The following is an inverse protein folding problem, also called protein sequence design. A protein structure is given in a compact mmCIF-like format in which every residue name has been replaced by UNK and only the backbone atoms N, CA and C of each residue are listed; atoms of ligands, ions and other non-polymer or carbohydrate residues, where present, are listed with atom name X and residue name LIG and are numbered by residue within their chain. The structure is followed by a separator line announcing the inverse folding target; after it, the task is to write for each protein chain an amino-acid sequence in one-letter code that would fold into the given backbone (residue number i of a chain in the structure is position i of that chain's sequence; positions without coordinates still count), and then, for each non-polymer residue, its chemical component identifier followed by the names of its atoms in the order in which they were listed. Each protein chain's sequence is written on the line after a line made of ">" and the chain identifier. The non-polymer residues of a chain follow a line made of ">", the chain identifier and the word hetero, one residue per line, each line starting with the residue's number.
data_IF_207658476041
#
_entry.id   IF_207658476041
#
_cell.length_a   1.000
_cell.length_b   1.000
_cell.length_c   1.000
_cell.angle_alpha   90.00
_cell.angle_beta   90.00
_cell.angle_gamma   90.00
#
_symmetry.space_group_name_H-M   'P 1'
#
loop_
_entity.id
_entity.type
_entity.pdbx_description
1 polymer ?
#
# COMPACT_ATOMS: atom_id res chain seq x y z
N UNK A 1 18.80 6.69 -7.24
CA UNK A 1 19.35 6.74 -6.57
C UNK A 1 20.66 8.92 -6.90
N UNK A 2 20.27 9.08 -7.82
CA UNK A 2 20.03 10.51 -7.92
C UNK A 2 19.52 11.63 -7.57
N UNK A 3 18.26 10.71 -7.16
CA UNK A 3 17.19 12.38 -6.12
C UNK A 3 17.96 12.12 -4.24
N UNK A 4 18.33 10.71 -4.02
CA UNK A 4 19.31 10.96 -2.98
C UNK A 4 20.61 11.51 -2.81
N UNK A 5 21.06 11.35 -3.62
CA UNK A 5 22.70 11.97 -3.98
C UNK A 5 22.46 13.94 -4.09
N UNK A 6 21.29 13.86 -4.88
CA UNK A 6 20.56 15.76 -4.39
C UNK A 6 20.16 15.98 -3.26
N UNK A 7 19.55 14.91 -2.76
CA UNK A 7 19.10 15.24 -1.36
C UNK A 7 20.36 15.28 -0.64
N UNK A 8 21.61 15.22 -0.55
CA UNK A 8 22.56 14.81 0.83
C UNK A 8 23.58 16.01 0.42
N UNK A 9 23.19 16.25 -1.48
CA UNK A 9 24.16 17.34 -1.78
C UNK A 9 23.94 18.42 -1.14
N UNK A 10 22.21 18.77 -0.98
CA UNK A 10 21.45 20.10 -0.80
C UNK A 10 21.69 20.27 1.02
N UNK A 11 20.92 18.82 1.25
CA UNK A 11 20.64 19.21 2.60
C UNK A 11 21.89 18.78 3.40
N UNK A 12 22.65 18.01 3.36
CA UNK A 12 23.73 17.55 4.51
C UNK A 12 24.68 18.78 4.95
N UNK A 13 24.68 19.86 4.25
CA UNK A 13 25.22 21.08 4.26
C UNK A 13 24.69 21.48 5.98
N UNK A 14 23.56 21.07 6.52
CA UNK A 14 22.65 21.90 7.52
C UNK A 14 22.47 21.32 8.69
N UNK A 15 23.66 20.48 9.19
CA UNK A 15 23.87 19.85 10.67
C UNK A 15 22.92 18.81 10.35
N UNK A 16 22.12 17.98 9.67
CA UNK A 16 21.21 16.82 9.59
C UNK A 16 21.37 15.96 10.83
N UNK A 17 20.77 15.88 11.87
CA UNK A 17 21.21 14.50 12.53
C UNK A 17 20.43 12.98 12.23
N UNK A 18 19.60 13.53 11.24
CA UNK A 18 18.51 12.17 10.98
C UNK A 18 17.76 12.36 9.22
N UNK A 19 18.11 11.15 8.65
CA UNK A 19 17.68 10.98 7.40
C UNK A 19 16.86 9.48 7.40
N UNK A 20 15.85 10.10 6.63
CA UNK A 20 14.61 9.19 6.60
C UNK A 20 14.40 8.97 4.76
N UNK A 21 15.02 7.34 4.62
CA UNK A 21 15.16 7.76 2.86
C UNK A 21 13.98 6.44 2.71
N UNK A 22 13.19 6.52 1.31
CA UNK A 22 12.20 5.26 1.15
C UNK A 22 13.05 5.04 -0.17
N UNK A 23 13.10 4.28 -0.19
CA UNK A 23 14.08 3.01 -1.20
C UNK A 23 13.17 1.84 -1.97
N UNK A 24 13.01 2.34 -3.34
CA UNK A 24 12.39 0.97 -3.86
C UNK A 24 13.41 -0.07 -3.99
N UNK A 25 12.24 -1.37 -3.84
CA UNK A 25 12.91 -2.79 -3.60
C UNK A 25 13.80 -2.70 -4.75
N UNK A 26 14.10 -2.72 -6.18
CA UNK A 26 14.98 -2.82 -7.25
C UNK A 26 16.53 -1.85 -6.85
N UNK A 27 16.20 -0.64 -5.99
CA UNK A 27 17.06 0.51 -5.79
C UNK A 27 17.55 0.22 -4.60
N UNK A 28 17.94 -1.01 -4.17
CA UNK A 28 18.20 -1.63 -2.65
C UNK A 28 19.34 -1.82 -3.09
N UNK A 29 19.97 -2.48 -4.05
CA UNK A 29 21.13 -3.21 -4.53
C UNK A 29 22.43 -1.72 -4.58
N UNK A 30 21.91 -0.84 -5.38
CA UNK A 30 22.89 -0.01 -5.54
C UNK A 30 23.14 1.56 -4.52
N UNK A 31 21.84 1.52 -3.56
CA UNK A 31 21.87 2.94 -2.58
C UNK A 31 22.50 1.73 -1.37
N UNK A 32 22.79 0.70 -1.01
CA UNK A 32 23.34 -0.31 -0.16
C UNK A 32 24.86 -0.65 0.00
N UNK A 33 25.32 -0.02 -1.20
CA UNK A 33 26.59 0.09 -1.72
C UNK A 33 27.47 1.00 -1.48
N UNK A 34 26.11 2.57 -1.04
CA UNK A 34 27.01 3.98 -0.16
C UNK A 34 26.70 4.34 1.02
N UNK A 35 25.30 3.31 1.39
CA UNK A 35 24.69 3.84 2.32
C UNK A 35 24.26 2.60 3.41
N UNK A 36 24.89 2.98 4.27
CA UNK A 36 24.65 1.87 5.04
C UNK A 36 23.52 2.03 6.29
N UNK A 37 22.26 1.92 6.61
CA UNK A 37 21.28 2.86 7.89
C UNK A 37 21.94 1.97 8.64
N UNK A 38 21.57 2.73 9.58
CA UNK A 38 21.12 2.35 11.28
C UNK A 38 20.29 1.26 11.78
N UNK A 39 19.13 1.73 11.00
CA UNK A 39 17.43 1.48 10.95
C UNK A 39 16.92 1.44 9.82
N UNK A 40 16.61 0.00 9.79
CA UNK A 40 15.90 -0.79 8.31
C UNK A 40 14.66 -0.82 8.71
N UNK A 41 13.14 -0.56 8.07
CA UNK A 41 12.12 -0.62 8.00
C UNK A 41 11.04 -2.09 7.06
N UNK A 42 10.94 -2.53 6.79
CA UNK A 42 9.71 -3.70 6.04
C UNK A 42 8.44 -3.79 6.53
N UNK A 43 7.58 -3.44 5.83
CA UNK A 43 6.67 -3.30 6.15
C UNK A 43 5.72 -4.59 5.45
N UNK A 44 5.87 -4.64 4.12
CA UNK A 44 5.63 -5.98 3.50
C UNK A 44 5.73 -6.06 2.18
N UNK A 45 5.45 -7.38 1.55
CA UNK A 45 5.98 -7.71 0.10
C UNK A 45 4.65 -8.09 -0.63
N UNK A 46 4.63 -7.10 -1.64
CA UNK A 46 2.98 -7.85 -2.57
C UNK A 46 4.09 -8.22 -3.82
N UNK A 47 3.14 -8.80 -4.59
CA UNK A 47 3.91 -9.14 -6.34
C UNK A 47 3.13 -7.54 -6.66
N UNK A 48 4.22 -6.97 -7.34
CA UNK A 48 5.00 -6.02 -7.90
C UNK A 48 5.44 -5.81 -9.31
N UNK A 49 4.82 -5.64 -10.55
CA UNK A 49 5.80 -4.99 -11.51
C UNK A 49 7.03 -6.41 -11.53
N UNK A 50 6.29 -7.60 -11.96
CA UNK A 50 7.35 -8.57 -11.76
C UNK A 50 8.31 -8.87 -13.23
N UNK A 51 8.04 -7.99 -14.49
CA UNK A 51 8.76 -7.67 -15.62
C UNK A 51 10.13 -6.90 -14.47
N UNK A 52 10.06 -5.72 -13.32
CA UNK A 52 11.34 -5.21 -13.21
C UNK A 52 11.61 -5.68 -12.47
N UNK A 53 10.85 -6.48 -11.23
CA UNK A 53 12.01 -7.28 -10.12
C UNK A 53 11.74 -8.39 -9.78
N UNK A 54 11.15 -9.42 -10.58
CA UNK A 54 11.33 -11.00 -10.50
C UNK A 54 9.98 -11.10 -9.55
N UNK A 55 10.14 -12.29 -9.47
CA UNK A 55 9.60 -12.73 -7.95
C UNK A 55 9.81 -12.76 -6.67
N UNK A 56 8.71 -12.76 -5.92
CA UNK A 56 9.07 -12.13 -4.31
C UNK A 56 9.98 -12.77 -3.98
N UNK A 57 10.41 -14.39 -4.07
CA UNK A 57 11.44 -14.75 -3.65
C UNK A 57 12.56 -14.31 -3.86
N UNK A 58 13.28 -14.01 -4.97
CA UNK A 58 14.35 -13.28 -5.49
C UNK A 58 14.43 -11.89 -4.84
N UNK A 59 13.92 -11.15 -4.84
CA UNK A 59 13.96 -9.95 -4.26
C UNK A 59 14.47 -9.72 -2.85
N UNK A 60 13.44 -10.71 -1.77
CA UNK A 60 13.81 -11.00 -0.89
C UNK A 60 15.28 -11.65 -0.66
N UNK A 61 15.50 -12.51 -1.76
CA UNK A 61 17.51 -12.78 -1.47
C UNK A 61 18.08 -11.85 -1.58
N UNK A 62 17.37 -10.94 -2.96
CA UNK A 62 18.77 -10.25 -3.21
C UNK A 62 18.87 -8.46 -1.87
N UNK A 63 17.96 -8.59 -1.14
CA UNK A 63 17.51 -7.68 -0.06
C UNK A 63 18.38 -8.59 1.29
N UNK A 64 18.02 -9.63 1.53
CA UNK A 64 19.17 -10.31 2.41
C UNK A 64 20.61 -10.42 2.30
N UNK A 65 21.00 -10.26 0.85
CA UNK A 65 22.42 -10.45 0.61
C UNK A 65 22.87 -9.06 0.97
N UNK A 66 21.88 -7.71 1.01
CA UNK A 66 22.80 -6.64 0.69
C UNK A 66 22.75 -6.41 2.64
N UNK A 67 21.77 -7.31 3.13
CA UNK A 67 21.42 -6.72 4.43
C UNK A 67 22.87 -7.64 5.61
N UNK A 68 23.21 -8.92 5.10
CA UNK A 68 24.00 -9.80 5.41
C UNK A 68 25.63 -9.19 5.86
N UNK A 69 26.07 -9.67 6.83
CA UNK A 69 26.90 -9.04 7.71
C UNK A 69 27.24 -7.76 8.03
N UNK A 70 25.94 -6.86 8.09
CA UNK A 70 25.76 -5.19 8.35
C UNK A 70 25.14 -5.39 10.01
N UNK A 71 25.54 -4.75 10.28
CA UNK A 71 25.30 -4.15 11.69
C UNK A 71 23.75 -3.00 12.11
N UNK A 72 22.52 -3.94 10.99
CA UNK A 72 21.12 -2.68 11.14
C UNK A 72 20.40 -3.77 12.03
N UNK A 73 19.66 -2.50 12.72
CA UNK A 73 18.17 -3.17 13.44
C UNK A 73 17.63 -3.21 12.33
N UNK A 74 16.21 -4.15 12.28
CA UNK A 74 15.45 -4.80 11.38
C UNK A 74 14.36 -4.16 12.21
N UNK A 75 13.01 -3.80 12.04
CA UNK A 75 11.73 -2.99 12.22
C UNK A 75 10.86 -3.93 11.02
N UNK A 76 9.66 -4.95 11.42
CA UNK A 76 9.83 -5.91 10.72
C UNK A 76 8.35 -6.13 11.24
N UNK A 77 7.30 -6.26 9.91
CA UNK A 77 6.28 -6.29 10.38
C UNK A 77 6.10 -8.05 10.30
N UNK A 78 5.41 -8.62 11.26
CA UNK A 78 5.63 -9.74 11.93
C UNK A 78 4.18 -10.82 11.53
N UNK A 79 3.29 -10.33 10.63
CA UNK A 79 2.32 -10.13 9.98
C UNK A 79 2.21 -10.71 8.78
N UNK A 80 3.70 -10.66 8.17
CA UNK A 80 3.98 -10.81 6.52
C UNK A 80 5.04 -12.20 6.94
N UNK A 81 4.95 -13.52 6.32
CA UNK A 81 6.10 -14.33 6.06
C UNK A 81 7.30 -13.98 5.85
N UNK A 82 7.14 -13.28 4.29
CA UNK A 82 8.06 -12.67 3.65
C UNK A 82 8.69 -11.49 4.15
N UNK A 83 8.22 -11.42 5.23
CA UNK A 83 9.13 -9.73 6.20
C UNK A 83 10.00 -10.19 6.97
N UNK A 84 9.26 -11.78 7.43
CA UNK A 84 10.31 -12.64 8.99
C UNK A 84 11.29 -12.90 8.09
N UNK A 85 11.39 -13.33 7.06
CA UNK A 85 12.81 -14.06 6.47
C UNK A 85 14.03 -13.77 7.10
N UNK A 86 13.45 -12.20 6.78
CA UNK A 86 14.86 -11.21 6.79
C UNK A 86 15.54 -11.09 8.14
N UNK A 87 14.74 -11.41 8.86
CA UNK A 87 15.05 -11.70 10.75
C UNK A 87 16.43 -11.80 10.48
N UNK A 88 16.93 -13.24 10.23
CA UNK A 88 18.37 -14.16 10.17
C UNK A 88 19.56 -13.21 9.66
N UNK A 89 19.37 -11.79 9.32
CA UNK A 89 20.07 -10.75 8.77
C UNK A 89 20.43 -9.23 9.73
N UNK A 90 19.01 -9.40 11.12
CA UNK A 90 19.45 -8.00 11.56
C UNK A 90 19.65 -8.41 12.82
N UNK A 91 20.41 -7.34 13.18
CA UNK A 91 21.07 -7.50 15.30
C UNK A 91 19.35 -6.37 16.00
N UNK A 92 19.08 -7.37 17.11
CA UNK A 92 18.20 -6.92 17.90
C UNK A 92 16.54 -6.34 16.92
N UNK A 93 16.12 -7.18 16.30
CA UNK A 93 15.00 -6.98 15.36
C UNK A 93 14.29 -6.43 16.27
N UNK A 94 13.20 -5.59 15.67
CA UNK A 94 11.63 -5.47 16.28
C UNK A 94 10.96 -5.68 15.54
N UNK A 95 9.65 -6.30 16.66
CA UNK A 95 8.62 -6.69 15.47
C UNK A 95 7.24 -5.76 16.12
N UNK A 96 6.63 -5.49 14.57
CA UNK A 96 5.02 -5.02 14.50
C UNK A 96 4.37 -6.01 14.18
N UNK A 97 3.28 -5.43 14.88
CA UNK A 97 1.95 -6.68 14.30
C UNK A 97 0.37 -5.59 14.34
N UNK A 98 -0.47 -6.45 14.25
CA UNK A 98 -1.55 -6.20 14.81
C UNK A 98 -2.76 -7.63 15.37
N UNK A 99 -3.12 -7.07 16.16
CA UNK A 99 -4.12 -8.42 17.23
C UNK A 99 -5.12 -9.03 16.41
N UNK A 100 -5.35 -9.97 16.36
CA UNK A 100 -6.25 -10.48 15.65
C UNK A 100 -7.31 -9.98 16.07
N UNK A 101 -7.89 -9.59 16.84
CA UNK A 101 -9.67 -8.51 16.90
C UNK A 101 -9.29 -7.30 17.19
N UNK A 102 -8.16 -6.78 16.77
CA UNK A 102 -8.23 -5.06 16.63
C UNK A 102 -8.94 -4.56 15.57
N UNK A 103 -8.71 -5.34 14.61
CA UNK A 103 -9.85 -4.64 13.41
C UNK A 103 -10.38 -5.89 12.43
N UNK A 104 -11.81 -5.82 12.19
CA UNK A 104 -12.35 -6.40 10.79
C UNK A 104 -11.42 -6.34 10.04
N UNK A 105 -10.84 -6.49 9.00
CA UNK A 105 -10.68 -6.26 7.18
C UNK A 105 -10.90 -6.63 6.34
N UNK A 106 -11.28 -6.20 5.07
CA UNK A 106 -12.19 -6.73 4.38
C UNK A 106 -11.36 -7.85 3.22
N UNK A 107 -11.87 -9.01 3.45
CA UNK A 107 -11.75 -10.07 2.55
C UNK A 107 -11.34 -10.09 1.28
N UNK A 108 -9.80 -9.66 0.99
CA UNK A 108 -9.73 -9.27 -0.58
C UNK A 108 -8.16 -9.42 -0.58
N UNK A 109 -8.06 -9.85 -1.48
CA UNK A 109 -6.14 -10.21 -1.94
C UNK A 109 -5.94 -11.95 -1.96
N UNK A 110 -4.83 -12.54 -2.54
CA UNK A 110 -4.62 -13.78 -2.84
C UNK A 110 -3.30 -13.60 -1.78
N UNK A 111 -3.05 -14.84 -1.21
CA UNK A 111 -2.10 -14.98 -0.09
C UNK A 111 -1.28 -15.44 -1.01
N UNK A 112 -0.39 -14.76 -1.06
CA UNK A 112 1.37 -15.29 -1.85
C UNK A 112 2.03 -16.24 -1.17
N UNK A 113 2.04 -15.74 0.21
CA UNK A 113 2.92 -16.97 0.88
C UNK A 113 2.03 -18.25 1.48
N UNK A 114 2.14 -19.02 0.63
CA UNK A 114 1.39 -20.45 1.20
C UNK A 114 2.48 -21.62 2.04
N UNK A 115 3.74 -21.14 1.51
CA UNK A 115 5.07 -21.88 1.98
C UNK A 115 5.71 -21.79 2.84
N UNK A 116 6.33 -22.49 4.02
CA UNK A 116 7.37 -22.13 4.83
C UNK A 116 8.65 -22.17 4.20
N UNK A 117 9.30 -20.98 4.54
CA UNK A 117 9.95 -20.40 3.26
C UNK A 117 11.73 -21.80 4.33
N UNK A 118 11.63 -21.84 4.82
CA UNK A 118 12.49 -23.10 5.72
C UNK A 118 12.29 -24.74 5.25
N UNK A 119 11.53 -24.87 5.45
CA UNK A 119 11.45 -26.08 4.42
C UNK A 119 10.08 -27.08 3.83
N UNK A 120 9.60 -25.99 3.10
CA UNK A 120 8.45 -26.12 1.76
C UNK A 120 7.09 -26.90 2.45
N UNK A 121 6.96 -26.70 3.27
CA UNK A 121 5.36 -27.30 4.49
C UNK A 121 4.83 -26.10 4.14
N UNK A 122 3.55 -26.57 3.99
CA UNK A 122 2.25 -25.62 3.83
C UNK A 122 2.18 -24.65 5.19
N UNK A 123 2.09 -23.27 4.83
CA UNK A 123 2.18 -22.74 6.34
C UNK A 123 0.29 -22.70 6.40
N UNK A 124 0.37 -23.65 8.10
CA UNK A 124 -0.66 -22.69 8.98
C UNK A 124 -1.07 -21.42 9.26
N UNK A 125 -2.36 -20.72 8.70
CA UNK A 125 -2.79 -19.58 8.92
C UNK A 125 -3.67 -19.77 10.66
N UNK A 126 -3.55 -19.40 11.30
CA UNK A 126 -4.29 -19.51 12.54
C UNK A 126 -5.29 -17.96 12.25
N UNK A 127 -5.07 -17.39 11.95
CA UNK A 127 -6.09 -15.76 11.63
C UNK A 127 -5.28 -14.95 10.23
N UNK A 128 -6.02 -14.74 9.14
CA UNK A 128 -5.42 -13.89 8.15
C UNK A 128 -6.58 -12.43 8.46
N UNK A 129 -5.62 -11.26 8.59
CA UNK A 129 -6.17 -10.04 8.42
C UNK A 129 -6.57 -9.77 6.79
N UNK A 130 -5.74 -10.06 5.87
CA UNK A 130 -5.71 -9.79 4.12
C UNK A 130 -4.59 -10.42 3.71
N UNK A 131 -4.52 -10.68 2.43
CA UNK A 131 -4.14 -11.39 1.67
C UNK A 131 -2.93 -12.57 2.42
N UNK A 132 -1.56 -12.36 2.26
CA UNK A 132 -0.98 -13.17 3.31
C UNK A 132 -0.10 -12.44 4.96
N UNK A 133 -0.96 -11.01 5.16
CA UNK A 133 -0.73 -10.63 6.79
C UNK A 133 -1.80 -11.72 7.48
N UNK A 134 -1.37 -11.67 8.86
CA UNK A 134 -1.94 -12.89 9.99
C UNK A 134 -1.04 -13.38 10.42
N UNK A 135 -1.51 -14.66 11.52
CA UNK A 135 -0.66 -14.91 12.47
C UNK A 135 -0.31 -16.49 11.87
N UNK A 136 0.38 -16.85 11.74
CA UNK A 136 0.81 -18.32 11.28
C UNK A 136 2.08 -18.82 11.46
N UNK A 137 1.95 -20.43 11.58
CA UNK A 137 3.28 -21.29 11.61
C UNK A 137 3.26 -22.43 10.81
N UNK A 138 4.63 -23.09 10.94
CA UNK A 138 5.01 -23.93 10.32
C UNK A 138 4.92 -25.30 11.68
N UNK A 139 4.09 -26.18 10.85
CA UNK A 139 3.89 -27.43 11.59
C UNK A 139 4.95 -28.52 11.51
N UNK A 140 6.36 -28.34 10.81
CA UNK A 140 7.81 -29.15 10.45
C UNK A 140 8.65 -28.34 11.59
N UNK A 141 8.38 -27.22 11.25
CA UNK A 141 9.78 -26.17 12.13
C UNK A 141 9.38 -24.73 12.79
N UNK A 142 10.64 -24.50 13.28
CA UNK A 142 10.04 -23.66 13.85
C UNK A 142 9.87 -21.55 13.19
N UNK A 143 9.42 -21.39 11.98
CA UNK A 143 9.31 -20.39 11.42
C UNK A 143 7.89 -20.17 12.10
N UNK A 144 7.68 -19.48 12.32
CA UNK A 144 6.18 -18.95 12.75
C UNK A 144 6.22 -17.46 12.94
N UNK A 145 4.79 -16.43 13.39
CA UNK A 145 4.79 -15.43 13.22
C UNK A 145 5.38 -15.00 14.97
N UNK A 146 6.14 -14.17 15.13
CA UNK A 146 7.43 -13.61 15.86
C UNK A 146 6.50 -12.53 17.15
N UNK A 147 6.99 -12.93 18.20
CA UNK A 147 6.04 -11.67 19.38
C UNK A 147 6.57 -9.97 18.83
N UNK A 148 5.73 -9.66 18.76
CA UNK A 148 5.37 -8.41 18.36
C UNK A 148 5.51 -6.98 19.40
N UNK A 149 6.74 -6.09 19.55
CA UNK A 149 6.69 -5.11 20.71
C UNK A 149 6.39 -3.92 20.23
N UNK A 150 5.62 -4.09 19.12
CA UNK A 150 4.36 -2.54 19.08
C UNK A 150 3.16 -3.21 18.15
N UNK A 151 1.95 -3.30 18.77
CA UNK A 151 0.69 -4.46 18.56
C UNK A 151 -0.32 -3.07 18.36
N UNK A 152 -0.95 -2.83 16.92
CA UNK A 152 -2.24 -2.28 17.06
C UNK A 152 -3.40 -2.91 17.76
N UNK A 153 -3.47 -3.07 19.13
CA UNK A 153 -4.71 -3.25 19.74
C UNK A 153 -6.39 -3.44 19.50
N UNK A 154 -6.32 -1.87 18.95
CA UNK A 154 -8.03 -1.67 18.39
C UNK A 154 -7.83 -0.86 17.28
N UNK A 155 -8.39 -0.53 16.37
CA UNK A 155 -8.37 0.31 15.32
C UNK A 155 -9.52 0.79 14.48
N UNK A 156 -10.32 1.50 13.97
CA UNK A 156 -11.41 1.98 13.45
C UNK A 156 -11.10 2.92 11.93
N UNK A 157 -11.41 2.62 10.86
CA UNK A 157 -11.05 3.08 9.62
C UNK A 157 -12.16 4.05 9.35
N UNK A 158 -13.20 4.41 9.79
CA UNK A 158 -14.59 5.69 9.48
C UNK A 158 -14.38 6.50 10.36
N UNK A 159 -14.55 7.75 9.91
CA UNK A 159 -14.15 7.92 8.57
C UNK A 159 -12.70 8.58 8.45
N UNK A 160 -11.75 8.61 9.19
CA UNK A 160 -10.52 7.95 9.29
C UNK A 160 -10.03 7.17 10.55
N UNK A 161 -8.92 6.71 10.42
CA UNK A 161 -8.58 6.05 11.07
C UNK A 161 -8.00 6.03 12.58
N UNK A 162 -8.55 5.44 13.40
CA UNK A 162 -8.04 5.65 14.85
C UNK A 162 -7.31 4.36 15.13
N UNK A 163 -6.91 4.58 15.96
CA UNK A 163 -5.85 3.31 16.70
C UNK A 163 -5.57 3.28 17.65
N UNK A 164 -5.12 2.35 18.50
CA UNK A 164 -4.47 2.49 19.66
C UNK A 164 -3.38 1.08 19.60
N UNK A 165 -2.18 1.62 20.25
CA UNK A 165 -1.07 1.19 20.05
C UNK A 165 -0.40 0.25 21.46
N UNK A 166 -0.14 -0.83 22.01
CA UNK A 166 -0.19 -1.80 23.37
C UNK A 166 -1.03 -0.92 24.14
N UNK A 167 -2.31 -1.14 23.89
CA UNK A 167 -2.88 -0.30 24.61
C UNK A 167 -3.15 0.80 25.39
N UNK A 168 -2.46 1.63 24.79
CA UNK A 168 -2.03 3.14 24.73
C UNK A 168 -3.22 4.11 24.27
N UNK A 169 -2.68 5.20 24.33
CA UNK A 169 -3.87 6.35 24.09
C UNK A 169 -4.00 6.07 22.56
N UNK A 170 -5.67 6.36 22.20
CA UNK A 170 -6.21 6.66 20.81
C UNK A 170 -5.34 7.49 19.87
N UNK A 171 -4.37 6.90 18.69
CA UNK A 171 -4.17 7.98 17.76
C UNK A 171 -4.79 8.02 16.17
N UNK A 172 -5.55 9.55 16.71
CA UNK A 172 -6.35 9.89 15.26
C UNK A 172 -5.66 10.36 14.18
N UNK A 173 -6.00 9.98 12.94
CA UNK A 173 -5.80 10.19 12.29
C UNK A 173 -6.41 11.14 10.73
N UNK A 174 -5.86 11.36 9.50
CA UNK A 174 -6.55 12.07 8.57
C UNK A 174 -6.50 10.66 7.66
N UNK A 175 -6.00 9.80 7.61
CA UNK A 175 -5.95 8.71 7.10
C UNK A 175 -7.06 7.65 6.69
N UNK A 176 -7.32 7.29 5.72
CA UNK A 176 -8.33 6.26 4.77
C UNK A 176 -8.18 5.37 4.87
N UNK A 177 -8.41 3.97 4.83
CA UNK A 177 -8.23 2.85 4.27
C UNK A 177 -7.12 2.22 5.15
N UNK A 178 -7.84 0.88 5.17
CA UNK A 178 -7.24 -0.21 6.20
C UNK A 178 -6.11 -0.37 6.33
N UNK A 179 -5.53 -1.21 4.98
CA UNK A 179 -4.25 -1.28 4.61
C UNK A 179 -3.44 -0.37 5.67
N UNK A 180 -3.68 1.45 5.80
CA UNK A 180 -3.10 2.42 6.16
C UNK A 180 -2.19 2.00 7.53
N UNK A 181 -3.50 1.53 8.19
CA UNK A 181 -3.08 0.64 9.69
C UNK A 181 -1.59 -0.07 10.05
N UNK A 182 -0.89 -0.60 8.91
CA UNK A 182 0.42 -0.99 8.91
C UNK A 182 1.27 -0.05 8.51
N UNK A 183 1.14 0.83 7.56
CA UNK A 183 1.84 2.08 7.40
C UNK A 183 2.02 2.84 8.78
N UNK A 184 0.98 2.73 9.54
CA UNK A 184 1.41 3.89 10.33
C UNK A 184 1.98 3.35 11.38
N UNK A 185 1.59 2.55 11.51
CA UNK A 185 2.25 1.19 12.68
C UNK A 185 3.62 1.12 12.71
N UNK A 186 4.18 1.08 11.50
CA UNK A 186 5.53 1.02 11.29
C UNK A 186 6.30 1.81 11.18
N UNK A 187 5.26 3.52 10.78
CA UNK A 187 6.01 4.57 10.70
C UNK A 187 5.99 4.83 12.46
N UNK A 188 5.08 4.51 13.33
CA UNK A 188 5.18 4.50 14.98
C UNK A 188 6.19 3.80 15.47
N UNK A 189 6.52 2.78 14.91
CA UNK A 189 7.63 1.82 15.48
C UNK A 189 9.05 2.31 15.24
N UNK A 190 9.55 2.71 13.80
CA UNK A 190 10.50 3.16 13.71
C UNK A 190 11.01 4.63 14.44
N UNK A 191 9.49 5.50 15.24
CA UNK A 191 9.70 6.55 16.24
C UNK A 191 10.00 6.29 17.25
N UNK A 192 9.32 5.38 17.62
CA UNK A 192 9.97 4.95 19.09
C UNK A 192 11.27 4.36 19.11
N UNK A 193 11.46 3.43 18.09
CA UNK A 193 12.96 3.36 18.43
C UNK A 193 13.97 4.14 17.89
N UNK A 194 13.54 5.38 17.43
CA UNK A 194 14.26 6.62 17.19
C UNK A 194 13.93 7.61 18.56
N UNK A 195 13.71 7.18 20.06
CA UNK A 195 13.44 7.84 21.49
C UNK A 195 12.13 9.03 21.09
N UNK A 196 11.33 9.02 20.46
CA UNK A 196 10.01 9.85 20.46
C UNK A 196 8.83 9.53 21.66
N UNK A 197 8.49 10.71 21.86
CA UNK A 197 7.41 10.26 23.30
C UNK A 197 6.25 10.23 22.19
N UNK A 198 5.12 9.36 22.85
CA UNK A 198 4.19 9.18 22.13
C UNK A 198 3.12 10.08 21.62
N UNK A 199 3.01 11.09 22.73
CA UNK A 199 2.50 12.46 22.22
C UNK A 199 3.02 13.46 20.66
N UNK A 200 4.51 13.24 20.81
CA UNK A 200 5.00 13.75 19.84
C UNK A 200 4.86 12.62 18.33
N UNK A 201 4.97 11.31 18.28
CA UNK A 201 4.14 10.49 17.59
C UNK A 201 2.92 10.66 16.99
N UNK A 202 1.78 11.09 18.08
CA UNK A 202 0.80 10.68 17.94
C UNK A 202 0.27 12.24 16.79
N UNK A 203 0.52 13.66 17.75
CA UNK A 203 1.03 14.38 16.67
C UNK A 203 1.11 14.30 15.43
N UNK A 204 2.29 14.01 15.40
CA UNK A 204 2.62 14.02 14.03
C UNK A 204 1.85 12.96 13.11
N UNK A 205 1.34 11.91 13.21
CA UNK A 205 0.79 10.98 12.55
C UNK A 205 -0.94 11.94 12.27
N UNK A 206 -1.11 12.40 13.48
CA UNK A 206 -2.76 13.11 13.05
C UNK A 206 -2.37 14.31 12.37
N UNK A 207 -1.53 15.30 12.53
CA UNK A 207 -1.42 16.22 11.02
C UNK A 207 -1.13 15.48 10.09
N UNK A 208 -0.79 14.71 9.71
CA UNK A 208 -0.50 14.37 8.42
C UNK A 208 -1.71 13.91 6.86
N UNK A 209 -1.47 14.91 6.29
CA UNK A 209 -2.63 14.71 5.24
C UNK A 209 -2.06 13.86 4.00
N UNK A 210 -2.90 12.92 3.84
CA UNK A 210 -2.15 12.10 1.93
C UNK A 210 -2.56 13.02 1.20
N UNK A 211 -1.45 13.28 0.21
CA UNK A 211 -0.85 13.69 -0.99
C UNK A 211 -0.50 13.09 -1.96
N UNK A 212 -0.46 13.26 -3.39
CA UNK A 212 -0.15 12.50 -4.54
C UNK A 212 -0.79 10.98 -4.19
N UNK A 213 -2.35 11.44 -4.71
CA UNK A 213 -3.01 10.43 -4.93
C UNK A 213 -2.87 9.17 -4.06
N UNK A 214 -2.93 9.11 -2.57
CA UNK A 214 -2.79 8.35 -1.70
C UNK A 214 -4.24 8.80 -0.54
N UNK A 215 -5.19 8.07 -1.27
CA UNK A 215 -6.37 8.62 -0.47
C UNK A 215 -6.85 10.39 -0.68
N UNK A 216 -6.47 10.67 -1.61
CA UNK A 216 -6.54 12.18 -1.50
C UNK A 216 -7.87 12.44 -2.06
N UNK A 217 -8.89 13.68 -1.12
CA UNK A 217 -9.97 13.80 -1.25
C UNK A 217 -10.11 15.64 -2.30
N UNK A 218 -10.91 15.03 -3.51
CA UNK A 218 -10.76 16.59 -3.88
C UNK A 218 -12.29 16.87 -4.36
N UNK A 219 -12.70 18.16 -3.96
CA UNK A 219 -13.81 18.26 -4.06
C UNK A 219 -14.02 19.54 -5.42
N UNK A 220 -15.58 18.99 -5.88
CA UNK A 220 -15.86 19.69 -6.95
C UNK A 220 -16.57 20.85 -6.87
N UNK A 221 -16.96 21.86 -7.27
CA UNK A 221 -17.58 22.99 -7.33
C UNK A 221 -19.25 22.71 -7.43
N UNK A 222 -19.47 21.63 -7.65
CA UNK A 222 -20.89 20.75 -7.97
C UNK A 222 -21.28 20.38 -6.33
N UNK A 223 -20.67 20.42 -5.56
CA UNK A 223 -20.40 19.37 -4.21
C UNK A 223 -20.04 18.14 -4.20
N UNK A 224 -19.68 17.43 -5.56
CA UNK A 224 -18.93 16.16 -5.69
C UNK A 224 -17.67 15.77 -4.51
N UNK A 225 -17.33 15.20 -4.32
CA UNK A 225 -16.32 14.76 -3.86
C UNK A 225 -15.58 13.57 -4.73
N UNK A 226 -14.55 13.49 -4.93
CA UNK A 226 -13.58 12.42 -5.47
C UNK A 226 -12.18 12.06 -4.71
N UNK A 227 -12.27 10.67 -4.77
CA UNK A 227 -11.24 9.68 -3.64
C UNK A 227 -10.44 9.52 -5.03
N UNK A 228 -9.31 10.20 -4.66
CA UNK A 228 -7.30 9.98 -5.61
C UNK A 228 -6.77 9.14 -4.96
N UNK A 229 -6.96 7.51 -5.64
CA UNK A 229 -5.82 6.82 -5.13
C UNK A 229 -5.09 6.13 -6.35
N UNK A 230 -4.11 5.89 -6.29
CA UNK A 230 -2.81 5.26 -7.26
C UNK A 230 -2.71 4.06 -6.82
N UNK A 231 -3.01 3.21 -7.66
CA UNK A 231 -3.06 1.63 -7.73
C UNK A 231 -2.07 1.30 -9.28
N UNK A 232 -0.80 0.65 -8.80
CA UNK A 232 -0.01 -0.13 -10.00
C UNK A 232 0.42 -1.72 -10.12
N UNK A 233 -0.58 -2.00 -8.67
CA UNK A 233 -0.74 -3.59 -8.65
C UNK A 233 -1.71 -4.25 -8.51
N UNK A 234 -1.84 -5.81 -8.34
CA UNK A 234 -3.77 -6.37 -8.12
C UNK A 234 -3.91 -6.08 -6.59
N UNK A 235 -3.01 -5.68 -5.39
CA UNK A 235 -2.80 -5.79 -3.85
C UNK A 235 -3.79 -4.18 -3.88
N UNK A 236 -3.05 -3.17 -4.92
CA UNK A 236 -3.24 -1.89 -4.16
C UNK A 236 -4.53 -0.97 -5.15
N UNK A 237 -5.03 -2.13 -6.33
CA UNK A 237 -6.22 -2.21 -7.36
C UNK A 237 -7.17 -2.43 -6.60
N UNK A 238 -7.30 -3.74 -5.58
CA UNK A 238 -8.13 -4.44 -5.03
C UNK A 238 -8.92 -3.55 -3.79
N UNK A 239 -7.36 -3.02 -3.03
CA UNK A 239 -7.88 -2.26 -1.73
C UNK A 239 -8.34 -0.79 -2.15
N UNK A 240 -7.85 -0.09 -3.82
CA UNK A 240 -8.60 0.95 -4.11
C UNK A 240 -9.75 0.46 -4.50
N UNK A 241 -10.33 -0.35 -5.20
CA UNK A 241 -11.98 -0.76 -4.95
C UNK A 241 -12.71 -1.31 -4.09
N UNK A 242 -12.13 -1.97 -2.99
CA UNK A 242 -12.98 -1.85 -1.42
C UNK A 242 -13.44 -0.53 -1.14
N UNK A 243 -12.28 0.34 -1.27
CA UNK A 243 -12.76 1.86 -0.79
C UNK A 243 -14.52 2.11 -0.75
N UNK A 244 -14.80 1.58 -1.49
CA UNK A 244 -16.60 2.12 -1.90
C UNK A 244 -17.48 1.04 -1.44
N UNK A 245 -16.95 0.04 -0.90
CA UNK A 245 -17.67 -0.65 0.13
C UNK A 245 -18.69 -0.34 1.02
N UNK A 246 -18.14 1.03 1.89
CA UNK A 246 -18.78 1.48 2.82
C UNK A 246 -19.73 2.64 2.24
N UNK A 247 -19.84 3.11 1.32
CA UNK A 247 -20.24 3.90 0.51
C UNK A 247 -21.89 3.59 0.41
N UNK A 248 -22.56 3.94 0.67
CA UNK A 248 -23.94 3.23 0.55
C UNK A 248 -24.97 3.90 -1.07
N UNK A 249 -24.58 5.68 -1.06
CA UNK A 249 -24.75 5.95 -2.09
C UNK A 249 -23.92 5.82 -4.00
N UNK A 250 -24.86 5.58 -4.77
CA UNK A 250 -24.54 5.51 -6.01
C UNK A 250 -23.44 6.29 -6.14
N UNK A 251 -22.23 5.80 -6.80
CA UNK A 251 -20.44 6.20 -7.17
C UNK A 251 -20.38 5.97 -8.28
N UNK A 252 -19.58 6.57 -8.65
CA UNK A 252 -19.06 6.54 -10.19
C UNK A 252 -17.17 6.27 -9.91
N UNK A 253 -16.85 5.41 -10.91
CA UNK A 253 -15.17 5.21 -10.79
C UNK A 253 -14.66 6.08 -12.10
N UNK A 254 -13.12 6.29 -12.04
CA UNK A 254 -12.40 6.49 -13.01
C UNK A 254 -11.47 5.83 -13.22
N UNK A 255 -11.21 4.81 -14.09
CA UNK A 255 -9.96 3.89 -13.57
C UNK A 255 -9.12 4.09 -15.12
N UNK A 256 -7.76 4.66 -14.76
CA UNK A 256 -6.69 5.06 -15.60
C UNK A 256 -5.25 4.47 -15.48
N UNK A 257 -5.05 3.74 -16.68
CA UNK A 257 -4.86 2.88 -17.16
C UNK A 257 -3.24 2.65 -18.09
N UNK A 258 -1.86 3.30 -17.84
CA UNK A 258 -1.28 3.17 -18.68
C UNK A 258 0.11 2.15 -18.89
N UNK A 259 0.67 2.02 -19.98
CA UNK A 259 1.59 0.96 -19.78
C UNK A 259 3.27 1.62 -20.30
N UNK A 260 3.48 2.73 -19.99
CA UNK A 260 4.41 3.54 -20.03
C UNK A 260 6.05 2.87 -18.89
N UNK A 261 6.97 2.60 -19.89
CA UNK A 261 7.82 1.88 -18.55
C UNK A 261 7.82 2.16 -17.20
N UNK A 262 8.11 3.49 -16.63
CA UNK A 262 7.79 3.44 -15.40
C UNK A 262 6.19 3.01 -14.62
N UNK A 263 5.38 2.07 -15.44
CA UNK A 263 4.04 1.62 -15.02
C UNK A 263 4.35 0.23 -14.90
N UNK A 264 5.51 -0.58 -15.90
CA UNK A 264 5.84 -1.81 -16.29
C UNK A 264 4.74 -2.02 -17.72
N UNK A 265 5.54 -2.82 -18.38
CA UNK A 265 5.08 -2.77 -19.87
C UNK A 265 3.58 -3.97 -19.85
N UNK A 266 3.73 -4.73 -18.99
CA UNK A 266 2.86 -5.87 -18.92
C UNK A 266 1.75 -5.86 -18.37
N UNK A 267 0.49 -5.19 -18.60
CA UNK A 267 -0.26 -4.69 -17.85
C UNK A 267 -1.67 -6.32 -17.78
N UNK A 268 -0.98 -7.66 -17.99
CA UNK A 268 -1.59 -8.60 -17.25
C UNK A 268 -2.19 -9.01 -16.28
N UNK A 269 -1.19 -8.17 -15.02
CA UNK A 269 -1.63 -8.15 -13.51
C UNK A 269 -3.44 -7.42 -13.49
N UNK A 270 -3.96 -7.15 -14.41
CA UNK A 270 -5.37 -6.66 -14.12
C UNK A 270 -6.20 -7.49 -14.22
N UNK A 271 -5.95 -8.85 -14.86
CA UNK A 271 -5.97 -9.99 -14.51
C UNK A 271 -6.45 -11.08 -12.69
N UNK A 272 -5.44 -10.24 -12.60
CA UNK A 272 -5.05 -11.20 -10.94
C UNK A 272 -5.79 -9.82 -10.27
N UNK A 273 -6.50 -9.21 -10.78
CA UNK A 273 -6.73 -7.93 -9.46
C UNK A 273 -8.83 -8.68 -9.42
N UNK A 274 -9.30 -8.74 -7.93
CA UNK A 274 -10.22 -8.96 -7.96
C UNK A 274 -11.42 -8.06 -8.62
N UNK A 275 -11.79 -8.10 -9.44
CA UNK A 275 -12.88 -6.55 -9.82
C UNK A 275 -14.45 -7.47 -9.25
N UNK A 276 -14.40 -8.78 -9.06
CA UNK A 276 -15.82 -8.79 -8.42
C UNK A 276 -16.22 -8.15 -6.85
N UNK A 277 -15.26 -7.46 -6.48
CA UNK A 277 -15.40 -6.87 -5.40
C UNK A 277 -16.38 -5.47 -6.06
N UNK A 278 -16.67 -5.33 -7.23
CA UNK A 278 -17.32 -3.76 -7.42
C UNK A 278 -18.97 -4.61 -7.89
N UNK A 279 -19.14 -6.06 -7.94
CA UNK A 279 -20.40 -6.59 -8.05
C UNK A 279 -21.23 -6.28 -6.93
N UNK A 280 -21.01 -6.13 -5.82
CA UNK A 280 -21.47 -5.61 -4.44
C UNK A 280 -21.74 -4.02 -4.33
N UNK A 281 -21.23 -2.66 -4.91
CA UNK A 281 -21.08 -1.90 -4.77
C UNK A 281 -22.44 -1.16 -5.75
N UNK A 282 -22.81 -0.35 -5.08
CA UNK A 282 -23.84 0.74 -6.00
C UNK A 282 -23.39 1.48 -6.97
N UNK A 283 -23.03 0.97 -8.11
CA UNK A 283 -21.58 1.57 -9.31
C UNK A 283 -23.24 2.18 -10.38
N UNK A 284 -23.17 3.30 -11.12
CA UNK A 284 -23.34 3.95 -12.01
C UNK A 284 -22.57 3.93 -13.13
N UNK A 285 -21.93 4.94 -13.14
CA UNK A 285 -21.10 4.79 -14.34
C UNK A 285 -19.57 4.53 -14.04
N UNK A 286 -18.30 3.84 -14.64
CA UNK A 286 -17.30 3.97 -14.91
C UNK A 286 -16.50 4.13 -16.13
N UNK A 287 -15.85 5.00 -16.48
CA UNK A 287 -15.02 5.71 -16.81
C UNK A 287 -13.79 5.09 -17.37
N UNK A 288 -13.08 4.23 -18.51
CA UNK A 288 -11.55 3.53 -18.14
C UNK A 288 -11.54 4.62 -19.06
N UNK A 289 -9.88 5.03 -18.97
CA UNK A 289 -9.22 5.67 -19.95
C UNK A 289 -7.64 5.46 -19.73
N UNK A 290 -6.53 6.49 -20.13
CA UNK A 290 -5.43 5.99 -20.48
C UNK A 290 -5.27 5.04 -21.78
N UNK A 291 -3.84 4.56 -22.16
CA UNK A 291 -3.55 4.01 -22.99
C UNK A 291 -4.14 2.51 -23.14
N UNK A 292 -4.37 1.76 -22.44
CA UNK A 292 -5.17 1.11 -21.76
C UNK A 292 -6.86 0.93 -21.17
N UNK A 293 -7.11 2.16 -21.95
CA UNK A 293 -8.59 2.00 -21.19
C UNK A 293 -9.69 0.90 -22.44
N UNK A 294 -9.07 0.24 -23.06
CA UNK A 294 -9.86 -0.43 -23.82
C UNK A 294 -9.78 -2.10 -23.17
N UNK A 295 -9.04 -2.18 -22.74
CA UNK A 295 -8.73 -3.58 -22.12
C UNK A 295 -8.99 -3.55 -20.81
N UNK A 296 -8.96 -2.37 -19.84
CA UNK A 296 -9.73 -2.45 -18.38
C UNK A 296 -11.48 -2.33 -18.80
N UNK A 297 -11.72 -2.03 -20.22
CA UNK A 297 -13.19 -2.12 -20.36
C UNK A 297 -13.60 -3.43 -20.67
N UNK A 298 -12.45 -4.13 -21.58
CA UNK A 298 -13.14 -5.68 -21.54
C UNK A 298 -12.98 -6.49 -20.26
N UNK A 299 -12.16 -6.01 -19.14
CA UNK A 299 -11.88 -6.99 -18.18
C UNK A 299 -13.38 -6.73 -17.28
N UNK A 300 -13.60 -5.01 -17.20
CA UNK A 300 -15.21 -5.05 -16.64
C UNK A 300 -16.28 -5.51 -16.98
N UNK A 301 -16.16 -6.04 -18.27
CA UNK A 301 -16.80 -6.84 -18.81
C UNK A 301 -17.03 -8.33 -18.89
N UNK A 302 -16.15 -8.71 -18.62
CA UNK A 302 -15.60 -10.42 -17.91
C UNK A 302 -16.09 -10.50 -16.62
N UNK A 303 -15.83 -9.57 -15.80
CA UNK A 303 -16.57 -8.74 -14.50
C UNK A 303 -17.71 -9.09 -14.29
N UNK A 304 -18.65 -8.66 -15.49
CA UNK A 304 -20.28 -8.54 -15.68
C UNK A 304 -20.48 -7.31 -15.02
N UNK A 305 -20.11 -6.22 -14.59
CA UNK A 305 -20.15 -5.06 -13.37
C UNK A 305 -21.46 -4.66 -14.04
N UNK A 306 -22.60 -4.66 -13.15
CA UNK A 306 -23.82 -3.82 -13.75
C UNK A 306 -23.62 -1.96 -13.51
N UNK A 307 -22.80 -1.34 -14.67
CA UNK A 307 -22.80 -0.18 -14.70
C UNK A 307 -22.20 0.17 -16.02
N UNK A 308 -22.75 1.80 -16.27
CA UNK A 308 -22.79 1.86 -17.51
C UNK A 308 -20.87 2.66 -17.54
N UNK A 309 -20.15 1.44 -18.40
CA UNK A 309 -18.84 1.57 -18.89
C UNK A 309 -18.98 2.56 -20.37
N UNK A 310 -17.41 3.59 -20.06
CA UNK A 310 -17.88 4.64 -21.20
C UNK A 310 -16.47 4.30 -21.11
N UNK A 311 -15.36 4.25 -22.68
CA UNK A 311 -14.55 4.33 -22.64
C UNK A 311 -13.78 5.43 -23.32
N UNK A 312 -13.09 6.51 -22.78
CA UNK A 312 -12.26 7.62 -23.05
C UNK A 312 -10.60 7.75 -22.97
N UNK A 313 -9.58 7.10 -24.26
CA UNK A 313 -8.65 7.03 -23.91
C UNK A 313 -7.46 8.34 -23.04
N UNK A 314 -8.05 9.99 -23.60
CA UNK A 314 -7.70 11.02 -22.92
C UNK A 314 -8.13 11.32 -21.74
N UNK A 315 -7.16 11.36 -21.04
CA UNK A 315 -7.55 11.63 -19.23
C UNK A 315 -8.10 12.77 -18.99
N UNK A 316 -7.92 14.30 -20.08
CA UNK A 316 -8.83 15.18 -19.72
C UNK A 316 -10.24 15.24 -20.10
N UNK A 317 -10.36 14.63 -20.97
CA UNK A 317 -11.72 14.23 -22.15
C UNK A 317 -12.52 13.18 -20.43
N UNK A 318 -12.11 12.19 -20.13
CA UNK A 318 -12.49 11.12 -19.13
C UNK A 318 -12.60 11.62 -18.17
N UNK A 319 -11.89 13.10 -17.43
CA UNK A 319 -12.10 13.52 -16.15
C UNK A 319 -13.13 14.90 -16.28
N UNK A 320 -13.13 15.52 -17.05
CA UNK A 320 -14.63 15.99 -17.81
C UNK A 320 -15.65 15.57 -17.79
N UNK A 321 -16.05 14.05 -18.43
CA UNK A 321 -16.93 13.34 -17.99
C UNK A 321 -17.06 12.74 -16.95
N UNK A 322 -16.28 12.57 -16.28
CA UNK A 322 -16.73 12.20 -14.31
C UNK A 322 -17.42 13.32 -14.14
N UNK A 323 -16.71 14.44 -14.29
CA UNK A 323 -17.34 15.74 -13.40
C UNK A 323 -18.43 16.24 -14.35
N UNK A 324 -19.25 15.74 -15.41
CA UNK A 324 -20.32 15.71 -15.85
C UNK A 324 -21.64 14.52 -15.45
N UNK A 325 -21.12 13.55 -14.52
CA UNK A 325 -22.13 12.77 -13.65
C UNK A 325 -22.66 14.55 -12.18
N UNK A 326 -23.24 13.59 -11.93
CA UNK A 326 -24.06 14.50 -10.68
C UNK A 326 -23.76 13.63 -8.99
N UNK A 327 -23.38 12.57 -9.51
CA UNK A 327 -23.30 11.67 -8.13
C UNK A 327 -22.21 11.88 -6.70
N UNK A 328 -22.56 12.14 -5.56
CA UNK A 328 -21.82 13.29 -4.63
C UNK A 328 -20.98 12.14 -4.56
N UNK A 329 -20.54 11.03 -4.99
CA UNK A 329 -18.86 10.04 -4.92
C UNK A 329 -18.28 10.02 -6.23
N UNK A 330 -17.63 10.02 -6.04
CA UNK A 330 -16.66 8.96 -7.08
C UNK A 330 -14.89 8.57 -6.72
N UNK A 331 -14.39 7.69 -7.54
CA UNK A 331 -13.41 7.34 -7.36
C UNK A 331 -12.24 7.08 -8.19
N UNK A 332 -11.09 7.39 -8.27
CA UNK A 332 -10.38 7.88 -9.51
C UNK A 332 -9.28 7.24 -8.99
N UNK A 333 -8.78 5.65 -9.99
CA UNK A 333 -7.94 5.26 -9.72
C UNK A 333 -6.94 4.97 -11.10
N UNK A 334 -5.75 6.10 -10.62
CA UNK A 334 -4.73 5.66 -12.00
C UNK A 334 -3.71 5.00 -11.68
N UNK A 335 -2.97 4.55 -12.36
CA UNK A 335 -1.84 4.12 -12.07
C UNK A 335 -0.50 4.91 -12.28
N UNK A 336 0.90 4.78 -11.87
CA UNK A 336 1.65 5.54 -11.71
C UNK A 336 1.63 6.68 -13.40
N UNK A 337 2.39 6.49 -14.00
CA UNK A 337 2.27 7.49 -15.10
C UNK A 337 0.99 8.60 -15.43
N UNK A 338 0.25 7.63 -14.64
CA UNK A 338 -1.48 8.25 -15.19
C UNK A 338 -1.46 9.81 -14.12
N UNK A 339 -1.11 9.15 -13.06
CA UNK A 339 -1.30 10.35 -11.46
C UNK A 339 -1.47 11.71 -11.88
N UNK A 340 -0.31 12.07 -11.98
CA UNK A 340 0.02 13.52 -12.34
C UNK A 340 -1.26 14.26 -13.19
N UNK A 341 -1.15 13.43 -13.97
CA UNK A 341 -2.14 14.20 -15.29
C UNK A 341 -3.63 14.04 -14.65
N UNK A 342 -4.14 12.95 -13.89
CA UNK A 342 -5.27 12.58 -13.79
C UNK A 342 -5.29 13.99 -12.46
N UNK A 343 -4.26 13.94 -11.56
CA UNK A 343 -4.58 14.95 -10.39
C UNK A 343 -4.96 16.36 -10.98
N UNK A 344 -4.18 16.80 -11.46
CA UNK A 344 -3.97 17.81 -12.48
C UNK A 344 -5.53 18.52 -13.11
N UNK A 345 -5.78 17.03 -13.68
CA UNK A 345 -7.50 17.57 -14.60
C UNK A 345 -8.54 17.57 -13.34
N UNK A 346 -8.31 17.09 -12.09
CA UNK A 346 -9.84 16.53 -11.46
C UNK A 346 -9.53 18.30 -10.58
N UNK A 347 -8.12 18.74 -10.07
CA UNK A 347 -8.05 20.12 -9.03
C UNK A 347 -8.48 21.27 -10.71
N UNK A 348 -8.61 21.30 -11.45
CA UNK A 348 -9.44 22.50 -12.76
C UNK A 348 -10.42 22.38 -12.07
#
# INVERSE_FOLDING_TARGET
>A
LDGIISTFAIQGRNNTKLAIIEIDEGSIKRVMKYITPTKFVINNFFRDQIDRFGEIDTLIATIGEQLEGKKIQLILNSDDPFVTRLSKYGEDNIYFGIAKDAYQFSDFGISESKFCPNCGMELIYDHVHYSQLGFYHCSKCNFEHQNVKYEVTKATVEPFINMSINNGHAIETKLAGDYNIYNLLAAYSLLKELGLSEDKIAKGLGTYTPTNGRMQSISFANGSTVLLNLAKNPAGLNASLAIANSIKEEINYLLVLNDNGADGIDISWIWDTDFDILLGQNIKNIVCSGKRAKELALRLKYCGVNANVVVNEAIPEAVAKLKSYNEKYAIAIPNYTALVETQRELEK
#
